data_IF_304807840603
#
_entry.id   IF_304807840603
#
_cell.length_a   1.000
_cell.length_b   1.000
_cell.length_c   1.000
_cell.angle_alpha   90.00
_cell.angle_beta   90.00
_cell.angle_gamma   90.00
#
_symmetry.space_group_name_H-M   'P 1'
#
loop_
_entity.id
_entity.type
_entity.pdbx_description
1 polymer ?
#
# COMPACT_ATOMS: atom_id res chain seq x y z
N UNK A 1 18.06 -18.44 -1.09
CA UNK A 1 17.56 -19.37 -1.63
C UNK A 1 16.00 -19.44 -1.97
N UNK A 2 15.46 -18.16 -1.73
CA UNK A 2 13.79 -17.97 -2.24
C UNK A 2 14.12 -17.68 -4.20
N UNK A 3 15.04 -16.99 -4.40
CA UNK A 3 14.79 -16.68 -5.76
C UNK A 3 14.89 -17.50 -6.76
N UNK A 4 15.47 -18.76 -6.52
CA UNK A 4 15.78 -19.92 -7.09
C UNK A 4 14.03 -20.52 -7.95
N UNK A 5 13.40 -20.71 -6.25
CA UNK A 5 12.66 -21.64 -6.39
C UNK A 5 11.06 -20.57 -7.60
N UNK A 6 11.29 -19.69 -7.15
CA UNK A 6 10.47 -18.85 -7.92
C UNK A 6 10.45 -18.72 -9.10
N UNK A 7 12.10 -18.71 -9.61
CA UNK A 7 12.49 -19.10 -11.48
C UNK A 7 11.74 -20.36 -11.68
N UNK A 8 12.36 -21.52 -11.17
CA UNK A 8 11.97 -22.89 -11.42
C UNK A 8 10.80 -23.05 -11.87
N UNK A 9 9.65 -22.76 -10.50
CA UNK A 9 8.10 -22.78 -10.78
C UNK A 9 7.62 -21.60 -12.01
N UNK A 10 8.25 -20.95 -12.03
CA UNK A 10 7.86 -19.77 -13.82
C UNK A 10 8.12 -20.71 -14.72
N UNK A 11 9.35 -21.38 -14.69
CA UNK A 11 9.66 -21.75 -16.03
C UNK A 11 8.80 -23.40 -16.22
N UNK A 12 8.36 -23.98 -15.08
CA UNK A 12 7.55 -24.66 -14.85
C UNK A 12 6.07 -25.10 -15.56
N UNK A 13 5.80 -23.89 -14.83
CA UNK A 13 4.44 -23.20 -15.16
C UNK A 13 4.28 -22.71 -16.64
N UNK A 14 5.50 -22.39 -16.82
CA UNK A 14 5.66 -21.71 -18.57
C UNK A 14 5.48 -22.99 -19.62
N UNK A 15 6.23 -24.07 -19.31
CA UNK A 15 6.51 -24.88 -19.97
C UNK A 15 5.37 -25.67 -20.39
N UNK A 16 4.69 -26.04 -19.39
CA UNK A 16 3.70 -26.38 -19.19
C UNK A 16 2.17 -26.09 -19.68
N UNK A 17 2.14 -24.73 -18.95
CA UNK A 17 0.28 -24.20 -19.37
C UNK A 17 0.50 -23.03 -20.81
N UNK A 18 1.20 -23.35 -21.57
CA UNK A 18 1.43 -22.31 -23.19
C UNK A 18 0.68 -23.52 -24.02
N UNK A 19 1.74 -24.44 -24.13
CA UNK A 19 1.50 -25.00 -25.16
C UNK A 19 0.24 -26.06 -25.20
N UNK A 20 -0.42 -25.95 -23.92
CA UNK A 20 -1.85 -26.46 -23.98
C UNK A 20 -2.89 -25.20 -24.29
N UNK A 21 -2.78 -23.83 -23.82
CA UNK A 21 -3.51 -23.07 -24.23
C UNK A 21 -3.22 -22.80 -25.88
N UNK A 22 -2.11 -23.01 -26.00
CA UNK A 22 -1.62 -22.96 -27.28
C UNK A 22 -2.64 -23.93 -28.66
N UNK A 23 -2.78 -24.88 -27.88
CA UNK A 23 -3.25 -26.00 -28.68
C UNK A 23 -5.06 -25.82 -29.00
N UNK A 24 -5.49 -24.77 -27.85
CA UNK A 24 -7.41 -24.28 -27.83
C UNK A 24 -7.65 -24.31 -29.34
N UNK A 25 -6.67 -23.13 -29.70
CA UNK A 25 -6.81 -22.33 -31.00
C UNK A 25 -6.02 -21.86 -31.94
N UNK A 26 -6.33 -22.93 -32.84
CA UNK A 26 -4.39 -22.59 -34.00
C UNK A 26 -4.89 -21.70 -35.09
N UNK A 27 -5.19 -20.42 -35.11
CA UNK A 27 -5.33 -19.82 -36.55
C UNK A 27 -4.69 -19.78 -37.69
N UNK A 28 -5.47 -19.85 -38.86
CA UNK A 28 -4.59 -20.24 -40.31
C UNK A 28 -3.80 -18.70 -40.28
N UNK A 29 -3.85 -17.79 -39.66
CA UNK A 29 -3.42 -16.10 -40.94
C UNK A 29 -2.68 -15.62 -39.58
N UNK A 30 -1.24 -16.05 -40.25
CA UNK A 30 -0.36 -15.67 -39.49
C UNK A 30 -0.20 -14.56 -38.18
N UNK A 31 -1.10 -13.29 -38.65
CA UNK A 31 -1.18 -11.92 -37.22
C UNK A 31 -1.90 -12.85 -36.71
N UNK A 32 -3.39 -13.83 -36.45
CA UNK A 32 -3.76 -14.34 -35.60
C UNK A 32 -3.30 -15.08 -34.86
N UNK A 33 -2.47 -15.53 -35.43
CA UNK A 33 -1.37 -16.76 -34.96
C UNK A 33 -0.20 -16.28 -33.83
N UNK A 34 0.23 -15.42 -34.27
CA UNK A 34 0.67 -14.59 -33.36
C UNK A 34 0.08 -13.78 -31.94
N UNK A 35 -0.58 -12.79 -32.35
CA UNK A 35 -1.42 -12.23 -31.19
C UNK A 35 -2.04 -13.72 -30.29
N UNK A 36 -2.16 -14.74 -30.63
CA UNK A 36 -2.80 -16.08 -30.02
C UNK A 36 -1.69 -16.70 -28.96
N UNK A 37 -0.99 -16.40 -29.93
CA UNK A 37 0.34 -16.96 -29.29
C UNK A 37 1.32 -15.99 -27.85
N UNK A 38 1.28 -14.44 -28.57
CA UNK A 38 1.53 -13.72 -27.45
C UNK A 38 0.57 -13.47 -25.77
N UNK A 39 -0.71 -14.10 -26.46
CA UNK A 39 -2.19 -13.91 -25.59
C UNK A 39 -1.94 -15.10 -24.55
N UNK A 40 -1.52 -16.22 -25.35
CA UNK A 40 -1.28 -17.33 -24.43
C UNK A 40 -0.03 -17.22 -23.54
N UNK A 41 0.93 -16.53 -23.96
CA UNK A 41 1.96 -16.31 -23.31
C UNK A 41 1.67 -15.70 -21.74
N UNK A 42 0.83 -14.02 -22.24
CA UNK A 42 0.73 -13.72 -21.33
C UNK A 42 -0.16 -14.06 -20.31
N UNK A 43 -1.46 -14.82 -20.84
CA UNK A 43 -1.95 -15.58 -19.58
C UNK A 43 -0.96 -16.79 -18.98
N UNK A 44 -0.01 -17.35 -19.27
CA UNK A 44 0.70 -18.08 -18.57
C UNK A 44 1.52 -17.27 -17.54
N UNK A 45 2.06 -16.38 -17.84
CA UNK A 45 2.90 -15.60 -17.30
C UNK A 45 1.90 -15.10 -16.01
N UNK A 46 1.04 -15.06 -16.38
CA UNK A 46 0.33 -14.11 -15.34
C UNK A 46 -0.44 -15.15 -14.24
N UNK A 47 -0.87 -16.25 -14.47
CA UNK A 47 -1.24 -17.26 -13.85
C UNK A 47 -0.31 -17.79 -12.82
N UNK A 48 1.35 -17.84 -13.06
CA UNK A 48 2.19 -18.42 -12.03
C UNK A 48 2.69 -17.40 -11.02
N UNK A 49 2.59 -15.58 -11.57
CA UNK A 49 3.01 -14.69 -11.20
C UNK A 49 2.20 -13.82 -10.20
N UNK A 50 0.76 -14.27 -10.17
CA UNK A 50 -0.44 -13.48 -9.68
C UNK A 50 -0.02 -13.88 -8.63
N UNK A 51 -0.31 -14.72 -7.52
CA UNK A 51 -0.04 -15.08 -6.09
C UNK A 51 0.54 -14.03 -5.95
N UNK A 52 1.95 -13.83 -6.66
CA UNK A 52 3.09 -13.35 -5.94
C UNK A 52 2.55 -11.68 -6.23
N UNK A 53 2.27 -11.21 -7.53
CA UNK A 53 2.21 -10.19 -7.52
C UNK A 53 0.88 -9.65 -6.37
N UNK A 54 -0.32 -9.82 -5.95
CA UNK A 54 -1.25 -9.70 -5.40
C UNK A 54 -0.62 -9.49 -4.32
N UNK A 55 0.12 -10.56 -3.59
CA UNK A 55 1.15 -10.53 -1.89
C UNK A 55 1.71 -9.36 -1.78
N UNK A 56 2.94 -8.37 -2.87
CA UNK A 56 3.63 -7.85 -2.94
C UNK A 56 3.21 -6.45 -2.89
N UNK A 57 2.22 -6.51 -4.05
CA UNK A 57 2.04 -5.50 -4.38
C UNK A 57 0.39 -4.84 -4.36
N UNK A 58 -0.13 -5.69 -3.78
CA UNK A 58 -2.01 -5.55 -3.93
C UNK A 58 -2.69 -4.87 -4.56
N UNK A 59 -2.31 -5.71 -5.32
CA UNK A 59 -2.94 -4.91 -6.97
C UNK A 59 -2.93 -5.76 -8.06
N UNK A 60 -3.79 -5.82 -8.86
CA UNK A 60 -3.39 -6.60 -10.23
C UNK A 60 -3.80 -5.56 -11.60
N UNK A 61 -3.25 -5.39 -12.02
CA UNK A 61 -3.21 -4.83 -14.09
C UNK A 61 -3.98 -6.04 -14.75
N UNK A 62 -5.09 -5.35 -14.69
CA UNK A 62 -6.81 -5.89 -15.62
C UNK A 62 -6.34 -5.86 -16.87
N UNK A 63 -5.81 -4.95 -17.63
CA UNK A 63 -5.21 -4.83 -19.09
C UNK A 63 -4.01 -6.00 -18.95
N UNK A 64 -3.70 -6.79 -18.29
CA UNK A 64 -2.43 -7.35 -18.54
C UNK A 64 -2.21 -7.95 -19.90
N UNK A 65 -2.94 -8.42 -20.03
CA UNK A 65 -2.95 -9.34 -21.74
C UNK A 65 -2.33 -8.12 -23.06
N UNK A 66 -2.90 -7.44 -23.37
CA UNK A 66 -3.06 -6.16 -23.84
C UNK A 66 -1.38 -5.57 -23.17
N UNK A 67 -1.45 -4.76 -22.24
CA UNK A 67 0.01 -3.72 -22.02
C UNK A 67 1.02 -4.54 -21.57
N UNK A 68 0.94 -5.91 -21.09
CA UNK A 68 1.94 -6.24 -20.85
C UNK A 68 3.37 -6.73 -21.68
N UNK A 69 2.79 -7.00 -23.15
CA UNK A 69 3.49 -7.38 -24.05
C UNK A 69 3.99 -6.48 -25.18
N UNK A 70 3.13 -5.30 -25.04
CA UNK A 70 4.06 -4.15 -25.32
C UNK A 70 4.81 -3.34 -24.39
N UNK A 71 4.83 -3.71 -23.05
CA UNK A 71 5.80 -3.10 -22.44
C UNK A 71 7.49 -4.07 -22.00
N UNK A 72 6.98 -5.37 -22.77
CA UNK A 72 7.98 -5.99 -22.36
C UNK A 72 8.71 -5.83 -23.81
N UNK A 73 7.80 -5.86 -25.26
CA UNK A 73 8.57 -5.73 -26.22
C UNK A 73 9.47 -4.19 -26.24
N UNK A 74 9.21 -3.17 -26.30
CA UNK A 74 9.38 -1.55 -25.40
C UNK A 74 10.62 -2.11 -24.50
N UNK A 75 10.57 -2.50 -23.96
CA UNK A 75 11.14 -2.58 -22.52
C UNK A 75 12.81 -3.58 -23.16
N UNK A 76 12.55 -4.63 -23.87
CA UNK A 76 13.64 -5.67 -24.41
C UNK A 76 14.51 -4.36 -25.60
N UNK A 77 13.37 -3.95 -26.18
CA UNK A 77 14.12 -2.76 -27.43
C UNK A 77 14.80 -2.24 -26.78
N UNK A 78 14.77 -1.29 -25.96
CA UNK A 78 14.74 -0.14 -24.97
C UNK A 78 16.56 -0.81 -24.32
N UNK A 79 16.61 -2.11 -24.09
CA UNK A 79 17.75 -2.73 -23.32
C UNK A 79 18.68 -2.65 -24.41
N UNK A 80 18.09 -3.47 -25.78
CA UNK A 80 19.15 -3.61 -26.71
C UNK A 80 19.69 -2.60 -27.53
N UNK A 81 18.93 -1.40 -27.37
CA UNK A 81 19.73 -0.25 -27.83
C UNK A 81 20.35 0.59 -26.81
N UNK A 82 19.62 0.20 -25.89
CA UNK A 82 20.66 1.03 -24.60
C UNK A 82 22.42 0.28 -24.68
N UNK A 83 22.47 -0.99 -24.49
CA UNK A 83 23.60 -1.88 -24.52
C UNK A 83 24.20 -0.92 -26.04
N UNK A 84 23.89 -1.34 -27.17
CA UNK A 84 24.40 -0.54 -28.37
C UNK A 84 25.11 0.79 -28.17
N UNK A 85 24.43 1.62 -27.80
CA UNK A 85 24.44 2.81 -27.15
C UNK A 85 25.80 2.88 -26.37
N UNK A 86 26.12 1.82 -25.47
CA UNK A 86 27.14 2.16 -24.37
C UNK A 86 28.20 1.94 -25.37
N UNK A 87 28.08 0.50 -26.12
CA UNK A 87 29.24 -0.12 -27.55
C UNK A 87 29.58 0.84 -28.18
N UNK A 88 28.89 1.47 -28.83
CA UNK A 88 29.03 2.56 -29.86
C UNK A 88 29.20 3.70 -29.86
N UNK A 89 29.79 3.91 -27.91
CA UNK A 89 30.07 5.29 -27.74
C UNK A 89 30.81 6.01 -28.29
N UNK A 90 31.85 5.73 -29.46
CA UNK A 90 32.67 6.44 -30.06
C UNK A 90 32.55 6.51 -31.46
N UNK A 91 31.55 6.42 -31.76
CA UNK A 91 30.87 6.78 -33.17
C UNK A 91 29.84 8.07 -33.14
N UNK A 92 30.19 9.35 -33.37
CA UNK A 92 29.18 10.16 -32.58
C UNK A 92 28.00 10.29 -33.61
N UNK A 93 27.29 9.72 -34.98
CA UNK A 93 26.66 9.47 -35.87
C UNK A 93 25.61 8.31 -35.35
N UNK A 94 26.44 7.66 -35.04
CA UNK A 94 26.01 6.29 -34.51
C UNK A 94 25.04 6.49 -32.95
N UNK A 95 25.83 6.97 -32.64
CA UNK A 95 25.67 7.33 -30.95
C UNK A 95 24.15 7.82 -30.56
N UNK A 96 23.77 9.44 -31.72
CA UNK A 96 23.26 9.85 -31.73
C UNK A 96 21.71 9.61 -32.44
N UNK A 97 21.71 8.40 -32.81
CA UNK A 97 20.51 8.12 -33.60
C UNK A 97 20.35 6.75 -32.63
N UNK A 98 21.22 6.44 -31.71
CA UNK A 98 20.64 5.21 -30.60
C UNK A 98 20.18 5.79 -29.79
N UNK A 99 20.40 7.28 -29.62
CA UNK A 99 19.95 8.22 -28.47
C UNK A 99 18.56 8.39 -28.53
N UNK A 100 18.86 8.78 -29.71
CA UNK A 100 17.24 9.18 -30.37
C UNK A 100 15.86 7.90 -30.15
N UNK A 101 16.89 6.93 -30.58
CA UNK A 101 15.70 5.22 -30.64
C UNK A 101 15.82 5.24 -29.29
N UNK A 102 16.48 5.56 -27.99
CA UNK A 102 16.53 5.04 -26.74
C UNK A 102 15.34 5.74 -25.81
N UNK A 103 15.41 7.16 -26.33
CA UNK A 103 14.32 8.32 -26.13
C UNK A 103 13.16 7.93 -26.69
N UNK A 104 12.86 7.21 -27.80
CA UNK A 104 11.53 7.17 -28.23
C UNK A 104 11.28 5.84 -27.65
N UNK A 105 12.06 4.95 -27.07
CA UNK A 105 11.51 3.63 -26.51
C UNK A 105 10.86 3.78 -25.23
N UNK A 106 11.84 4.42 -24.28
CA UNK A 106 11.07 5.18 -23.14
C UNK A 106 10.32 6.01 -22.71
N UNK A 107 10.28 7.12 -23.58
CA UNK A 107 9.10 7.77 -24.57
C UNK A 107 7.99 7.44 -24.08
N UNK A 108 7.69 6.27 -24.97
CA UNK A 108 6.34 5.32 -25.65
C UNK A 108 6.27 4.50 -24.36
N UNK A 109 7.49 4.00 -24.03
CA UNK A 109 6.71 2.89 -22.49
C UNK A 109 6.04 3.99 -21.45
N UNK A 110 6.80 5.09 -21.09
CA UNK A 110 6.03 5.80 -20.08
C UNK A 110 4.93 6.67 -20.53
N UNK A 111 4.64 7.03 -21.67
CA UNK A 111 3.41 7.07 -22.55
C UNK A 111 2.12 6.24 -22.33
N UNK A 112 2.55 5.17 -22.43
CA UNK A 112 1.81 3.70 -22.07
C UNK A 112 1.43 3.35 -21.15
N UNK A 113 2.28 3.29 -20.42
CA UNK A 113 1.93 3.04 -18.91
C UNK A 113 0.67 4.16 -18.08
N UNK A 114 1.42 5.57 -18.48
CA UNK A 114 0.35 6.62 -17.69
C UNK A 114 -0.61 6.26 -18.62
N UNK A 115 -0.98 6.39 -19.98
CA UNK A 115 -2.56 6.10 -20.59
C UNK A 115 -3.28 5.40 -19.38
N UNK A 116 -2.39 3.93 -19.54
CA UNK A 116 -3.34 2.40 -19.17
C UNK A 116 -4.02 3.04 -17.74
N UNK A 117 -2.93 3.73 -16.91
CA UNK A 117 -3.37 4.39 -15.36
C UNK A 117 -4.31 4.88 -15.21
N UNK A 118 -5.05 5.88 -16.31
CA UNK A 118 -6.47 6.60 -16.90
C UNK A 118 -7.60 5.95 -16.92
N UNK A 119 -7.50 4.60 -17.96
CA UNK A 119 -8.28 3.52 -17.91
C UNK A 119 -9.43 2.95 -17.06
N UNK A 120 -10.72 3.32 -17.08
CA UNK A 120 -11.94 2.63 -16.52
C UNK A 120 -11.50 1.25 -15.65
N UNK A 121 -10.85 0.94 -14.65
CA UNK A 121 -10.12 -0.63 -13.67
C UNK A 121 -8.95 -0.91 -14.58
N UNK A 122 -7.86 -0.18 -14.65
CA UNK A 122 -7.09 -0.36 -15.43
C UNK A 122 -6.10 -1.18 -14.45
N UNK A 123 -6.23 -1.37 -12.94
CA UNK A 123 -6.15 -2.00 -11.86
C UNK A 123 -7.08 -2.40 -11.05
N UNK A 124 -7.71 -3.33 -10.76
CA UNK A 124 -8.20 -4.01 -9.58
C UNK A 124 -6.83 -3.72 -8.39
N UNK A 125 -7.34 -2.80 -7.62
CA UNK A 125 -6.92 -2.45 -6.08
C UNK A 125 -7.25 -2.97 -4.68
N UNK A 126 -6.56 -3.28 -3.88
CA UNK A 126 -6.95 -3.79 -2.46
C UNK A 126 -7.01 -5.30 -2.50
N UNK A 127 -6.39 -5.81 -2.78
CA UNK A 127 -6.06 -7.57 -2.96
C UNK A 127 -5.27 -7.51 -2.26
N UNK A 128 -5.65 -7.90 -0.49
CA UNK A 128 -4.68 -8.57 0.45
C UNK A 128 -4.57 -10.16 0.29
N UNK A 129 -3.15 -10.32 0.56
CA UNK A 129 -3.38 -11.58 0.85
C UNK A 129 -2.15 -11.65 2.11
N UNK A 130 -2.39 -12.60 3.15
CA UNK A 130 -1.40 -13.41 4.09
C UNK A 130 -0.82 -14.33 3.47
N UNK A 131 0.57 -14.42 4.12
CA UNK A 131 1.52 -15.64 3.92
C UNK A 131 0.78 -17.08 3.73
N UNK A 132 0.09 -17.38 5.26
CA UNK A 132 -0.58 -18.42 4.52
C UNK A 132 -1.98 -18.87 3.64
N UNK A 133 -2.52 -17.34 3.48
CA UNK A 133 -3.09 -17.70 2.24
C UNK A 133 -2.67 -17.77 0.83
N UNK A 134 -1.29 -16.89 0.95
CA UNK A 134 -0.37 -17.37 -0.44
C UNK A 134 -0.17 -18.51 -0.71
N UNK A 135 0.02 -19.51 0.21
CA UNK A 135 0.19 -20.80 0.12
C UNK A 135 -0.65 -21.84 -0.17
N UNK A 136 -2.00 -21.15 0.29
CA UNK A 136 -2.86 -21.52 -0.04
C UNK A 136 -3.34 -21.54 -1.42
N UNK A 137 -3.27 -20.46 -2.21
CA UNK A 137 -3.26 -19.42 -3.42
C UNK A 137 -2.66 -20.89 -4.56
N UNK A 138 -0.95 -21.13 -3.67
CA UNK A 138 -0.17 -22.05 -4.72
C UNK A 138 -0.54 -23.36 -4.56
N UNK A 139 -1.04 -23.47 -4.01
CA UNK A 139 -1.66 -24.83 -3.38
C UNK A 139 -2.86 -25.15 -4.61
N UNK A 140 -3.30 -24.55 -4.39
CA UNK A 140 -5.02 -24.26 -5.20
C UNK A 140 -4.28 -23.88 -6.65
N UNK A 141 -3.61 -23.51 -7.31
CA UNK A 141 -3.28 -23.31 -8.72
C UNK A 141 -2.69 -24.19 -8.85
N UNK A 142 -1.51 -25.13 -8.34
CA UNK A 142 -1.08 -26.90 -8.06
C UNK A 142 -1.83 -27.49 -8.58
N UNK A 143 -3.08 -27.58 -7.85
CA UNK A 143 -4.11 -28.93 -7.63
C UNK A 143 -4.94 -28.41 -9.05
N UNK A 144 -5.37 -27.00 -9.19
CA UNK A 144 -6.05 -27.19 -10.40
C UNK A 144 -5.28 -27.39 -11.52
N UNK A 145 -3.89 -27.21 -11.92
CA UNK A 145 -2.93 -27.67 -13.09
C UNK A 145 -2.92 -29.11 -12.60
N UNK A 146 -3.08 -30.08 -12.05
CA UNK A 146 -2.97 -31.18 -11.77
C UNK A 146 -4.09 -31.91 -12.26
N UNK A 147 -5.27 -31.63 -12.24
CA UNK A 147 -6.61 -31.99 -12.16
C UNK A 147 -6.62 -31.37 -13.98
N UNK A 148 -6.43 -30.20 -14.34
CA UNK A 148 -6.36 -30.42 -16.25
C UNK A 148 -5.14 -31.13 -16.64
N UNK A 149 -4.10 -31.22 -15.91
CA UNK A 149 -2.76 -32.06 -16.17
C UNK A 149 -3.60 -33.42 -16.93
N UNK A 150 -4.29 -34.82 -15.71
CA UNK A 150 -4.40 -36.05 -15.46
C UNK A 150 -5.70 -36.06 -15.90
N UNK A 151 -6.33 -34.89 -16.13
CA UNK A 151 -8.09 -35.34 -15.75
C UNK A 151 -9.07 -36.12 -14.82
N UNK A 152 -8.20 -36.27 -13.63
CA UNK A 152 -8.81 -37.11 -12.71
C UNK A 152 -9.14 -36.26 -11.73
N UNK A 153 -10.52 -36.97 -11.48
CA UNK A 153 -11.16 -36.40 -9.97
C UNK A 153 -10.61 -36.56 -8.84
N UNK A 154 -9.52 -37.32 -8.42
CA UNK A 154 -8.89 -37.30 -7.63
C UNK A 154 -8.44 -35.54 -6.81
N UNK A 155 -8.08 -34.87 -8.08
CA UNK A 155 -7.30 -33.68 -6.83
C UNK A 155 -8.54 -33.06 -7.25
N UNK A 156 -9.77 -33.05 -7.58
CA UNK A 156 -11.12 -31.95 -7.59
C UNK A 156 -11.34 -31.63 -6.02
N UNK A 157 -11.31 -32.96 -5.25
CA UNK A 157 -11.46 -32.91 -3.80
C UNK A 157 -11.05 -32.01 -2.91
N UNK A 158 -9.48 -31.99 -2.72
CA UNK A 158 -8.86 -31.59 -2.28
C UNK A 158 -8.61 -30.04 -2.74
N UNK A 159 -8.37 -30.12 -3.96
CA UNK A 159 -9.00 -28.62 -4.56
C UNK A 159 -9.98 -27.48 -3.69
N UNK A 160 -11.04 -28.52 -3.70
CA UNK A 160 -12.15 -27.61 -3.25
C UNK A 160 -12.20 -27.20 -1.55
N UNK A 161 -11.63 -28.49 -1.20
CA UNK A 161 -10.57 -28.58 0.46
C UNK A 161 -9.99 -27.40 0.62
N UNK A 162 -8.92 -26.79 -0.15
CA UNK A 162 -8.32 -25.93 -0.08
C UNK A 162 -9.15 -24.58 -0.31
N UNK A 163 -9.90 -24.34 -1.54
CA UNK A 163 -10.67 -22.94 -1.71
C UNK A 163 -11.60 -23.12 -0.41
N UNK A 164 -11.85 -23.92 -0.03
CA UNK A 164 -13.25 -23.50 1.34
C UNK A 164 -12.19 -23.27 2.50
N UNK A 165 -10.80 -23.78 2.78
CA UNK A 165 -10.06 -22.67 3.73
C UNK A 165 -9.97 -21.81 3.30
N UNK A 166 -8.93 -21.27 2.20
CA UNK A 166 -9.01 -20.08 1.31
C UNK A 166 -10.06 -19.36 1.81
N UNK A 167 -11.51 -19.36 1.28
CA UNK A 167 -12.46 -18.50 1.80
C UNK A 167 -13.25 -18.29 3.40
N UNK A 168 -12.73 -19.69 4.08
CA UNK A 168 -12.75 -19.42 5.03
C UNK A 168 -12.15 -18.53 6.09
N UNK A 169 -10.78 -18.27 5.79
CA UNK A 169 -9.88 -17.04 6.21
C UNK A 169 -9.91 -15.66 5.46
N UNK A 170 -10.51 -15.59 4.64
CA UNK A 170 -10.67 -14.45 3.69
C UNK A 170 -12.37 -13.85 4.70
N UNK A 171 -13.14 -14.69 5.02
CA UNK A 171 -14.67 -14.46 5.85
C UNK A 171 -14.15 -14.31 7.37
N UNK A 172 -13.28 -14.86 7.64
CA UNK A 172 -12.34 -14.66 9.04
C UNK A 172 -11.65 -13.10 9.41
N UNK A 173 -11.07 -12.85 8.24
CA UNK A 173 -10.08 -11.80 8.02
C UNK A 173 -10.96 -10.36 7.94
N UNK A 174 -12.41 -10.79 7.38
CA UNK A 174 -13.24 -9.77 7.14
C UNK A 174 -14.32 -9.81 7.84
N UNK A 175 -14.36 -10.52 8.66
CA UNK A 175 -15.31 -10.22 10.41
C UNK A 175 -14.49 -9.71 11.48
N UNK A 176 -12.79 -9.86 11.66
CA UNK A 176 -12.24 -9.34 12.55
C UNK A 176 -12.25 -7.93 12.09
N UNK A 177 -12.00 -6.94 10.57
CA UNK A 177 -11.65 -6.54 10.09
C UNK A 177 -13.20 -5.18 10.55
N UNK A 178 -14.20 -5.79 10.57
CA UNK A 178 -15.44 -5.13 10.81
C UNK A 178 -15.85 -4.62 12.77
N UNK A 179 -14.64 -5.26 13.17
CA UNK A 179 -15.08 -5.25 14.71
C UNK A 179 -13.84 -4.65 15.14
N UNK A 180 -12.68 -3.75 13.98
CA UNK A 180 -11.59 -2.76 14.67
C UNK A 180 -11.83 -1.63 14.94
N UNK A 181 -11.45 -1.06 15.84
CA UNK A 181 -11.03 0.32 16.47
C UNK A 181 -10.10 1.00 17.11
N UNK A 182 -9.77 2.04 15.51
CA UNK A 182 -8.18 1.45 16.31
C UNK A 182 -7.93 3.30 15.58
N UNK A 183 -7.50 3.19 16.64
CA UNK A 183 -6.52 5.47 16.36
C UNK A 183 -4.91 5.29 16.30
N UNK A 184 -4.73 5.59 15.12
CA UNK A 184 -3.13 5.69 14.30
C UNK A 184 -2.93 6.86 14.46
N UNK A 185 -1.84 7.06 14.67
CA UNK A 185 -0.62 8.41 13.79
C UNK A 185 0.45 8.13 13.54
N UNK A 186 0.17 8.43 12.36
CA UNK A 186 1.33 8.01 11.25
C UNK A 186 2.46 8.73 11.25
N UNK A 187 3.80 8.26 11.06
CA UNK A 187 5.10 8.42 11.02
C UNK A 187 4.96 8.95 9.43
N UNK A 188 4.62 10.12 9.31
CA UNK A 188 4.97 11.10 7.75
C UNK A 188 6.15 11.77 8.11
N UNK A 189 6.71 12.71 7.50
CA UNK A 189 7.94 13.44 7.54
C UNK A 189 7.15 14.68 7.04
N UNK A 190 7.12 15.63 7.83
CA UNK A 190 6.53 17.22 7.47
C UNK A 190 4.99 16.95 7.66
N UNK A 191 4.26 15.97 7.78
CA UNK A 191 3.12 16.01 7.92
C UNK A 191 2.22 15.09 8.75
N UNK A 192 1.23 15.88 9.68
CA UNK A 192 0.11 15.07 10.69
C UNK A 192 -0.71 14.49 10.13
N UNK A 193 -0.69 13.17 9.96
CA UNK A 193 -2.10 12.06 9.71
C UNK A 193 -2.77 11.60 11.06
N UNK A 194 -3.50 11.78 11.24
CA UNK A 194 -4.38 10.43 12.51
C UNK A 194 -5.52 9.75 11.26
N UNK A 195 -5.44 8.56 11.66
CA UNK A 195 -6.00 7.72 10.96
C UNK A 195 -7.15 7.05 12.12
N UNK A 196 -8.44 7.75 12.49
CA UNK A 196 -9.48 6.93 12.81
C UNK A 196 -10.81 6.04 12.33
N UNK A 197 -9.73 4.57 12.47
CA UNK A 197 -10.54 3.35 11.93
C UNK A 197 -11.93 3.13 12.92
N UNK A 198 -13.07 3.33 12.31
CA UNK A 198 -13.74 1.88 12.78
C UNK A 198 -14.34 0.91 11.93
N UNK A 199 -14.31 0.17 11.73
CA UNK A 199 -14.71 -1.37 11.10
C UNK A 199 -14.02 -0.80 9.87
N UNK A 200 -14.42 -0.80 8.62
CA UNK A 200 -13.94 -0.61 7.41
C UNK A 200 -13.79 0.84 7.11
N UNK A 201 -14.32 1.76 7.63
CA UNK A 201 -14.56 3.18 7.81
C UNK A 201 -13.18 3.99 8.43
N UNK A 202 -12.74 4.71 7.79
CA UNK A 202 -11.69 5.53 8.00
C UNK A 202 -12.23 6.87 8.26
N UNK A 203 -12.09 7.78 9.00
CA UNK A 203 -11.80 8.96 9.52
C UNK A 203 -10.31 9.66 9.31
N UNK A 204 -10.19 10.14 8.25
CA UNK A 204 -8.55 11.06 8.41
C UNK A 204 -8.01 12.60 9.06
N UNK A 205 -7.65 12.62 9.68
CA UNK A 205 -7.37 13.71 10.16
C UNK A 205 -5.96 14.22 9.70
N UNK A 206 -5.69 15.27 9.05
CA UNK A 206 -4.48 15.75 8.15
C UNK A 206 -4.43 17.13 7.92
N UNK A 207 -3.04 17.61 8.13
CA UNK A 207 -2.80 18.95 7.37
C UNK A 207 -3.53 19.33 5.91
N UNK A 208 -3.74 20.24 5.35
CA UNK A 208 -4.29 20.58 4.58
C UNK A 208 -3.66 20.37 3.24
N UNK A 209 -2.36 20.42 3.22
CA UNK A 209 -1.25 19.84 1.89
C UNK A 209 -1.39 18.24 2.14
N UNK A 210 -1.30 17.49 3.01
CA UNK A 210 -1.53 16.03 2.79
C UNK A 210 -3.13 15.82 2.50
N UNK A 211 -4.45 16.21 2.21
CA UNK A 211 -5.24 16.23 2.04
C UNK A 211 -5.17 16.41 0.24
N UNK A 212 -4.42 17.27 -0.24
CA UNK A 212 -4.20 17.68 -1.86
C UNK A 212 -2.98 16.88 -2.14
N UNK A 213 -2.11 15.82 -1.39
CA UNK A 213 -1.25 15.03 -2.08
C UNK A 213 -1.34 13.97 -1.62
N UNK A 214 -1.91 13.28 -2.89
CA UNK A 214 -2.57 11.98 -3.15
C UNK A 214 -1.30 10.95 -3.55
N UNK A 215 -0.20 11.17 -4.14
CA UNK A 215 0.80 10.68 -4.50
C UNK A 215 1.19 9.88 -2.82
N UNK A 216 1.72 11.00 -1.86
CA UNK A 216 1.82 10.93 -0.59
C UNK A 216 1.18 9.83 0.25
N UNK A 217 -0.20 9.88 0.05
CA UNK A 217 -1.32 9.29 0.71
C UNK A 217 -1.46 7.72 0.04
N UNK A 218 -1.30 7.42 -1.28
CA UNK A 218 -0.95 6.37 -1.84
C UNK A 218 0.38 5.70 -1.92
N UNK A 219 1.19 6.20 -1.36
CA UNK A 219 2.63 5.38 -1.19
C UNK A 219 2.70 5.53 0.27
N UNK A 220 2.14 6.23 1.27
CA UNK A 220 2.36 5.78 2.73
C UNK A 220 1.12 5.29 3.48
N UNK A 221 0.16 5.39 2.88
CA UNK A 221 -0.87 5.57 4.06
C UNK A 221 -1.93 4.25 3.20
N UNK A 222 -2.20 4.15 2.27
CA UNK A 222 -3.45 3.60 1.13
C UNK A 222 -2.98 2.22 1.49
N UNK A 223 -2.06 1.77 1.80
CA UNK A 223 -0.95 0.86 1.75
C UNK A 223 -1.52 -0.01 3.03
N UNK A 224 -1.14 0.81 4.31
CA UNK A 224 -1.90 0.49 5.48
C UNK A 224 -3.31 0.43 5.59
N UNK A 225 -3.99 1.14 5.47
CA UNK A 225 -5.41 1.65 4.96
C UNK A 225 -6.19 0.18 4.65
N UNK A 226 -5.68 -0.36 3.03
CA UNK A 226 -5.86 -1.62 2.33
C UNK A 226 -5.54 -2.60 3.28
N UNK A 227 -4.73 -2.92 3.98
CA UNK A 227 -3.98 -3.88 4.48
C UNK A 227 -5.57 -4.63 6.38
N UNK A 228 -5.99 -2.82 6.34
CA UNK A 228 -6.94 -3.11 7.58
C UNK A 228 -7.91 -2.89 6.63
N UNK A 229 -8.38 -3.19 5.44
CA UNK A 229 -9.69 -3.83 4.99
C UNK A 229 -10.47 -2.63 5.07
N UNK A 230 -10.17 -1.13 4.92
CA UNK A 230 -10.67 -0.02 4.25
C UNK A 230 -10.78 0.30 3.16
N UNK A 231 -12.15 0.41 2.79
CA UNK A 231 -12.74 0.67 1.36
C UNK A 231 -13.17 2.21 1.10
N UNK A 232 -13.64 2.54 2.06
CA UNK A 232 -14.06 4.23 2.45
C UNK A 232 -13.34 5.10 3.35
N UNK A 233 -12.88 6.24 2.62
CA UNK A 233 -11.99 7.25 3.48
C UNK A 233 -13.17 8.65 3.59
N UNK A 234 -14.06 8.96 4.77
CA UNK A 234 -14.34 9.86 4.95
C UNK A 234 -13.29 10.77 5.40
N UNK A 235 -12.96 12.07 4.80
CA UNK A 235 -12.55 13.13 5.81
C UNK A 235 -12.99 14.49 7.16
N UNK A 236 -14.58 13.95 7.41
CA UNK A 236 -14.98 14.98 8.18
C UNK A 236 -15.40 13.99 9.58
N UNK A 237 -14.68 14.43 10.63
CA UNK A 237 -14.83 14.18 12.02
C UNK A 237 -15.79 15.17 12.17
N UNK A 238 -16.12 14.96 13.26
CA UNK A 238 -16.88 16.28 13.96
C UNK A 238 -15.67 17.11 14.85
N UNK A 239 -15.32 17.81 14.80
CA UNK A 239 -14.23 18.69 15.03
C UNK A 239 -14.80 19.56 16.51
N UNK A 240 -14.53 19.77 17.20
CA UNK A 240 -14.97 21.35 18.17
C UNK A 240 -13.72 21.73 18.25
N UNK A 241 -13.91 22.91 17.41
CA UNK A 241 -12.71 24.19 17.76
C UNK A 241 -12.54 24.73 18.86
N UNK A 242 -11.20 24.89 19.94
CA UNK A 242 -11.46 25.10 20.52
C UNK A 242 -10.13 26.29 20.66
N UNK A 243 -10.78 27.20 21.44
CA UNK A 243 -9.10 28.26 21.82
C UNK A 243 -7.84 27.99 21.52
N UNK A 244 -7.93 26.55 22.17
CA UNK A 244 -6.08 26.20 21.60
C UNK A 244 -5.94 24.92 21.44
N UNK A 245 -6.76 24.54 20.70
CA UNK A 245 -6.66 23.59 19.25
C UNK A 245 -8.18 22.72 18.74
N UNK A 246 -7.54 21.33 18.42
CA UNK A 246 -8.84 20.57 18.05
C UNK A 246 -9.51 19.31 18.80
N UNK A 247 -10.34 20.04 19.55
CA UNK A 247 -10.78 18.80 20.35
C UNK A 247 -11.75 18.22 19.82
N UNK A 248 -11.42 16.37 19.74
CA UNK A 248 -12.75 15.22 19.28
C UNK A 248 -12.77 14.43 19.94
N UNK A 249 -13.80 14.04 19.94
CA UNK A 249 -14.47 12.95 20.94
C UNK A 249 -14.66 11.42 19.68
N UNK A 250 -14.12 10.00 19.83
CA UNK A 250 -14.23 9.30 19.64
C UNK A 250 -14.49 8.05 20.53
N UNK A 251 -15.50 7.04 20.15
CA UNK A 251 -15.27 6.02 20.81
C UNK A 251 -15.63 6.86 22.52
N UNK A 252 -15.92 7.63 22.53
CA UNK A 252 -16.44 8.05 24.10
C UNK A 252 -14.70 8.68 24.68
N UNK A 253 -13.85 8.41 23.64
CA UNK A 253 -12.56 8.90 24.25
C UNK A 253 -12.33 10.28 24.15
N UNK A 254 -11.49 11.11 24.25
CA UNK A 254 -11.06 12.88 23.95
C UNK A 254 -10.19 12.72 23.63
N UNK A 255 -9.55 12.93 22.23
CA UNK A 255 -8.39 13.65 21.89
C UNK A 255 -8.56 14.80 21.46
N UNK A 256 -6.84 15.29 21.97
CA UNK A 256 -6.95 17.16 21.39
C UNK A 256 -5.47 16.91 21.14
N UNK A 257 -6.06 18.08 20.32
CA UNK A 257 -4.79 17.94 19.02
C UNK A 257 -4.26 19.59 18.74
N UNK A 258 -3.14 20.04 19.33
CA UNK A 258 -2.68 21.20 19.44
C UNK A 258 -1.73 21.15 18.13
N UNK A 259 -2.28 22.19 17.41
CA UNK A 259 -1.37 22.69 15.86
C UNK A 259 -0.57 23.60 15.45
N UNK A 260 -1.17 24.54 16.52
CA UNK A 260 -0.86 25.98 16.79
C UNK A 260 -0.54 26.55 17.67
N UNK A 261 0.94 27.36 17.70
CA UNK A 261 1.47 27.94 18.68
C UNK A 261 0.44 28.84 19.78
N UNK A 262 0.34 28.56 21.44
CA UNK A 262 -0.51 28.59 21.97
C UNK A 262 0.33 29.76 23.24
N UNK A 263 -0.44 31.22 23.24
CA UNK A 263 0.21 32.05 23.88
C UNK A 263 0.71 31.55 25.33
N UNK A 264 1.34 32.06 25.73
CA UNK A 264 2.35 31.08 26.98
C UNK A 264 1.46 31.74 28.00
N UNK A 265 1.15 32.24 28.30
CA UNK A 265 -0.30 32.51 29.38
C UNK A 265 -1.79 32.09 28.80
N UNK A 266 -2.32 30.92 28.52
CA UNK A 266 -3.47 30.50 28.52
C UNK A 266 -3.57 29.70 29.33
N UNK A 267 -4.88 30.02 30.23
CA UNK A 267 -5.18 29.43 31.75
C UNK A 267 -6.22 28.31 30.74
N UNK A 268 -5.96 26.97 31.09
CA UNK A 268 -6.62 25.39 30.77
C UNK A 268 -7.21 25.27 31.82
N UNK A 269 -8.63 25.26 31.97
CA UNK A 269 -9.46 24.88 33.08
C UNK A 269 -10.32 23.75 32.99
N UNK A 270 -10.06 22.60 32.95
CA UNK A 270 -11.80 21.51 32.63
C UNK A 270 -11.21 20.54 33.53
N UNK A 271 -12.13 19.91 34.02
CA UNK A 271 -12.73 18.75 34.84
C UNK A 271 -12.25 17.34 33.96
N UNK A 272 -12.29 17.65 32.75
CA UNK A 272 -12.76 16.43 31.66
C UNK A 272 -11.24 16.10 31.23
N UNK A 273 -10.72 15.04 31.70
CA UNK A 273 -9.50 13.78 31.53
C UNK A 273 -9.64 13.89 29.70
N UNK A 274 -8.33 14.01 29.00
CA UNK A 274 -8.07 13.91 27.70
C UNK A 274 -7.30 12.28 28.33
N UNK A 275 -7.86 11.61 26.94
CA UNK A 275 -7.37 10.58 26.87
C UNK A 275 -5.82 10.35 26.17
N UNK A 276 -6.24 11.06 24.82
CA UNK A 276 -4.85 11.52 23.89
C UNK A 276 -4.52 13.07 24.01
N UNK A 277 -3.23 13.42 24.22
CA UNK A 277 -3.01 15.10 23.34
C UNK A 277 -1.80 14.69 22.11
N UNK A 278 -1.94 15.31 21.39
CA UNK A 278 -1.82 15.47 20.08
C UNK A 278 -0.71 16.52 19.51
N UNK A 279 0.70 16.45 19.89
CA UNK A 279 1.07 17.87 19.76
C UNK A 279 1.88 17.49 18.34
N UNK A 280 1.46 19.36 17.58
CA UNK A 280 2.32 18.89 16.32
C UNK A 280 2.43 20.28 15.96
N UNK A 281 3.76 20.73 14.79
CA UNK A 281 4.45 21.57 14.05
C UNK A 281 5.24 22.56 15.77
N UNK A 282 5.91 21.65 16.29
CA UNK A 282 6.37 22.77 17.80
C UNK A 282 5.25 23.39 18.35
N UNK A 283 4.09 23.67 17.99
CA UNK A 283 2.87 24.14 18.83
C UNK A 283 2.82 24.65 20.48
N UNK A 284 3.31 23.51 20.91
CA UNK A 284 3.87 23.18 22.12
C UNK A 284 5.63 23.61 22.24
N UNK A 285 6.54 24.30 22.50
CA UNK A 285 7.68 24.29 22.63
C UNK A 285 8.08 24.21 24.07
N UNK A 286 7.68 24.08 25.01
CA UNK A 286 7.64 24.23 26.54
C UNK A 286 6.36 23.42 27.01
N UNK A 287 6.26 23.07 28.08
CA UNK A 287 5.33 22.00 28.73
C UNK A 287 4.71 23.10 29.35
N UNK A 288 3.32 23.38 29.29
CA UNK A 288 2.67 24.55 29.83
C UNK A 288 2.13 24.34 31.37
N UNK A 289 2.37 25.15 32.23
CA UNK A 289 1.84 25.16 33.40
C UNK A 289 0.58 24.33 33.64
N UNK A 290 -0.56 24.97 32.97
CA UNK A 290 -1.53 23.98 32.92
C UNK A 290 -1.95 22.81 32.68
N UNK A 291 -0.51 21.90 32.04
CA UNK A 291 -0.74 20.67 32.19
C UNK A 291 -0.94 19.99 33.64
N UNK A 292 -0.74 20.73 34.43
CA UNK A 292 -0.88 19.93 35.94
C UNK A 292 -2.04 19.69 36.73
N UNK A 293 -2.90 20.87 35.85
CA UNK A 293 -4.37 21.04 36.81
C UNK A 293 -5.42 20.28 35.56
N UNK A 294 -4.72 19.98 33.99
CA UNK A 294 -5.16 19.64 32.93
C UNK A 294 -5.35 17.63 33.18
N UNK A 295 -6.22 16.57 33.34
CA UNK A 295 -5.70 15.19 33.41
C UNK A 295 -5.56 14.72 32.16
N UNK A 296 -4.13 14.43 31.54
CA UNK A 296 -4.36 14.09 30.56
C UNK A 296 -3.48 12.42 31.02
N UNK A 297 -3.82 11.39 30.10
CA UNK A 297 -3.32 10.28 30.23
C UNK A 297 -1.91 9.85 29.31
N UNK A 298 -2.16 10.31 28.27
CA UNK A 298 -1.45 9.77 27.52
C UNK A 298 -1.30 11.19 26.14
N UNK A 299 0.10 11.29 26.00
CA UNK A 299 1.11 12.07 25.42
C UNK A 299 1.40 12.30 23.68
N UNK A 300 1.37 12.00 22.63
CA UNK A 300 1.65 11.83 21.28
C UNK A 300 2.62 13.18 20.94
N UNK A 301 3.49 12.82 20.57
CA UNK A 301 4.58 14.03 19.85
C UNK A 301 4.68 13.70 18.66
N UNK A 302 4.30 14.21 17.42
CA UNK A 302 4.20 13.94 16.26
C UNK A 302 5.49 14.37 15.53
N UNK A 303 5.78 13.69 14.24
CA UNK A 303 6.99 13.78 13.48
C UNK A 303 7.50 15.24 13.64
N UNK A 304 5.84 15.95 13.37
CA UNK A 304 6.76 17.66 12.99
C UNK A 304 7.29 18.44 14.02
N UNK A 305 7.51 18.18 15.19
CA UNK A 305 8.25 18.36 16.48
C UNK A 305 9.64 18.00 16.32
N UNK A 306 10.55 19.44 16.00
CA UNK A 306 12.06 19.33 16.71
C UNK A 306 12.39 18.60 17.91
N UNK A 307 13.84 17.66 17.33
CA UNK A 307 14.47 16.77 18.69
C UNK A 307 14.73 17.48 19.86
N UNK A 308 14.57 18.67 19.78
CA UNK A 308 14.96 19.75 21.29
C UNK A 308 13.89 19.50 21.91
N UNK A 309 12.57 19.62 21.37
CA UNK A 309 10.89 20.01 21.76
C UNK A 309 10.52 18.69 22.44
N UNK A 310 10.84 17.44 21.67
CA UNK A 310 10.63 15.76 21.83
C UNK A 310 11.31 15.51 23.31
N UNK A 311 12.81 16.23 23.43
CA UNK A 311 13.35 15.50 24.62
C UNK A 311 12.85 16.20 25.64
N UNK A 312 12.26 17.55 25.91
CA UNK A 312 11.84 18.72 26.50
C UNK A 312 10.84 17.44 27.12
N UNK A 313 10.10 17.36 26.03
CA UNK A 313 8.55 17.01 26.52
C UNK A 313 8.50 15.67 27.22
N UNK A 314 9.66 14.40 26.62
CA UNK A 314 9.73 13.38 27.43
C UNK A 314 10.55 14.02 28.61
N UNK A 315 11.11 14.37 29.06
CA UNK A 315 12.01 15.05 30.63
C UNK A 315 10.39 14.94 31.35
N UNK A 316 9.74 16.06 31.02
CA UNK A 316 8.90 16.27 31.72
C UNK A 316 7.71 15.49 32.01
N UNK A 317 7.41 14.13 30.77
CA UNK A 317 6.36 13.19 31.11
C UNK A 317 7.17 12.14 32.03
N UNK A 318 7.84 11.66 32.15
CA UNK A 318 9.10 11.34 33.26
C UNK A 318 8.74 11.77 34.46
N UNK A 319 9.18 12.51 34.74
CA UNK A 319 9.01 13.23 36.09
C UNK A 319 7.64 13.14 36.42
N UNK A 320 6.33 13.22 35.88
CA UNK A 320 5.39 13.30 35.87
C UNK A 320 4.59 11.61 35.80
N UNK A 321 5.75 11.01 35.29
CA UNK A 321 4.91 9.34 35.30
C UNK A 321 3.60 9.43 34.03
N UNK A 322 3.17 10.59 33.43
CA UNK A 322 2.63 10.07 32.37
C UNK A 322 3.37 10.13 31.54
N UNK A 323 2.75 9.06 30.79
CA UNK A 323 2.73 8.09 28.95
C UNK A 323 2.73 9.09 27.81
N UNK A 324 4.92 9.27 27.81
CA UNK A 324 5.05 10.02 26.28
C UNK A 324 5.49 8.79 25.38
N UNK A 325 5.18 9.23 24.04
CA UNK A 325 5.07 8.60 22.75
C UNK A 325 5.29 9.61 21.64
N UNK A 326 6.91 9.34 21.47
CA UNK A 326 7.34 10.18 20.14
C UNK A 326 7.64 9.06 19.00
N UNK A 327 6.54 9.37 18.24
CA UNK A 327 6.39 8.70 16.72
C UNK A 327 7.57 8.92 15.91
N UNK A 328 8.61 9.91 16.03
CA UNK A 328 9.64 10.20 15.17
C UNK A 328 10.73 8.78 15.76
N UNK A 329 10.71 8.72 16.90
CA UNK A 329 12.05 7.60 17.55
C UNK A 329 11.28 6.06 17.39
N UNK A 330 9.70 5.74 17.68
CA UNK A 330 9.13 4.71 18.29
C UNK A 330 8.62 3.96 16.71
N UNK A 331 7.76 4.85 15.51
CA UNK A 331 7.26 4.77 14.77
C UNK A 331 5.89 5.15 14.59
N UNK A 332 4.74 4.85 14.05
CA UNK A 332 3.21 5.13 14.07
C UNK A 332 3.14 4.64 15.66
N UNK A 333 2.44 5.69 16.06
CA UNK A 333 1.47 5.04 17.06
C UNK A 333 0.11 4.40 16.97
N UNK A 334 0.17 3.57 17.70
CA UNK A 334 -1.19 2.56 17.72
C UNK A 334 -1.73 2.23 18.73
N UNK A 335 -3.36 2.74 18.73
CA UNK A 335 -4.31 2.63 20.03
C UNK A 335 -5.26 1.72 19.69
N UNK A 336 -5.71 0.85 20.44
CA UNK A 336 -7.20 0.60 20.21
C UNK A 336 -8.31 0.45 20.94
N UNK A 337 -9.07 1.01 20.79
CA UNK A 337 -10.20 1.75 21.57
C UNK A 337 -11.42 0.84 21.62
#
# INVERSE_FOLDING_TARGET
MSDGLSSYLSVAGILYLYPRLHWLWQPVNPLWAELWSLSCGAVTAQVVTYPLAVYYFHQFPTYFLLVNPLVLGLSSLGLIVGMLYLLLSFVPVLNDFLLYCLKLSFGLLNQLVFRTETWPGARWNRLIVTDLQLVLLYGILTLLLLLFANRRKIYLWPCIALAFVFASTKLYAYQQQRKQHWLVVHHLKKHTAVSFIQGRRLHLLADSLLYTDRRMQELHLEQFWTAQGIHQTHHTLVQTLTPFGQALCWQGKRVLLIRHPLPRRTILHSQQIIDLLLISNNALRYPPDWLSEFPVRQIVLDVTNSRSVAERWRTFCTDRNITCYDVRTRGAFVASW
#
